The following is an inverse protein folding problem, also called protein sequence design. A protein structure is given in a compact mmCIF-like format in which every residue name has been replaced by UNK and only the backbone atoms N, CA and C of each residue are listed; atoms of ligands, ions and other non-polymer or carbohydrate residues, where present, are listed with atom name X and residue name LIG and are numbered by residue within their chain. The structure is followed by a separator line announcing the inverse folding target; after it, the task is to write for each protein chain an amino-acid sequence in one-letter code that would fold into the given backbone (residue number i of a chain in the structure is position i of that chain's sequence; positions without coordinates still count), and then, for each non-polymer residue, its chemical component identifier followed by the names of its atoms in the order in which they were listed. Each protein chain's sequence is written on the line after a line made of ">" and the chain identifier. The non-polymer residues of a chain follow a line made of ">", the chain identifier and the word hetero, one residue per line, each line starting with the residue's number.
data_IF_929078376532
#
_entry.id   IF_929078376532
#
_cell.length_a   1.000
_cell.length_b   1.000
_cell.length_c   1.000
_cell.angle_alpha   90.00
_cell.angle_beta   90.00
_cell.angle_gamma   90.00
#
_symmetry.space_group_name_H-M   'P 1'
#
loop_
_entity.id
_entity.type
_entity.pdbx_description
1 polymer ?
#
# COMPACT_ATOMS: atom_id res chain seq x y z
N UNK A 1 0.09 3.51 -7.57
CA UNK A 1 -0.54 2.43 -8.48
C UNK A 1 0.65 1.47 -8.51
N UNK A 2 -0.06 0.27 -8.69
CA UNK A 2 0.86 -1.22 -8.75
C UNK A 2 1.95 -1.07 -9.22
N UNK A 3 1.69 -0.19 -10.63
CA UNK A 3 2.98 -0.32 -11.84
C UNK A 3 4.64 0.56 -10.87
N UNK A 4 3.90 0.99 -9.87
CA UNK A 4 5.19 2.22 -9.53
C UNK A 4 5.80 1.32 -7.99
N UNK A 5 5.21 0.39 -8.26
CA UNK A 5 5.53 -0.47 -7.02
C UNK A 5 6.24 -1.62 -7.32
N UNK A 6 6.27 -2.78 -8.02
CA UNK A 6 6.37 -3.92 -8.57
C UNK A 6 7.69 -4.42 -8.48
N UNK A 7 8.30 -3.69 -8.46
CA UNK A 7 9.80 -4.04 -8.46
C UNK A 7 10.63 -4.09 -6.86
N UNK A 8 9.38 -4.17 -5.53
CA UNK A 8 9.04 -4.19 -4.50
C UNK A 8 8.40 -5.33 -3.94
N UNK A 9 7.27 -5.90 -4.83
CA UNK A 9 6.62 -7.20 -4.77
C UNK A 9 7.35 -8.35 -4.76
N UNK A 10 6.97 -9.34 -4.19
CA UNK A 10 7.64 -10.47 -4.09
C UNK A 10 6.19 -11.72 -4.22
N UNK A 11 6.05 -12.64 -4.63
CA UNK A 11 5.51 -13.61 -4.61
C UNK A 11 5.09 -14.27 -3.08
N UNK A 12 4.01 -14.42 -2.39
CA UNK A 12 3.76 -14.58 -0.87
C UNK A 12 4.05 -16.17 -0.95
N UNK A 13 4.48 -16.90 -1.81
CA UNK A 13 4.33 -18.15 -1.75
C UNK A 13 6.09 -18.60 -1.52
N UNK A 14 6.83 -18.33 -2.25
CA UNK A 14 8.10 -18.54 -2.51
C UNK A 14 9.38 -17.41 -3.08
N UNK A 15 8.94 -16.25 -2.59
CA UNK A 15 9.41 -15.14 -2.51
C UNK A 15 10.31 -14.60 -4.00
N UNK A 16 9.27 -15.08 -4.96
CA UNK A 16 10.72 -14.67 -6.14
C UNK A 16 9.69 -13.54 -6.84
N UNK A 17 10.51 -12.61 -7.93
CA UNK A 17 9.83 -11.17 -8.64
C UNK A 17 8.47 -11.75 -8.97
N UNK A 18 7.55 -10.19 -9.21
CA UNK A 18 6.38 -10.15 -9.54
C UNK A 18 6.73 -9.50 -11.09
N UNK A 19 5.77 -9.83 -11.92
CA UNK A 19 6.19 -8.87 -13.30
C UNK A 19 4.35 -8.66 -13.62
N UNK A 20 4.04 -7.66 -14.48
CA UNK A 20 2.86 -7.07 -15.18
C UNK A 20 2.36 -8.02 -16.24
N UNK A 21 1.48 -8.56 -16.21
CA UNK A 21 1.02 -8.94 -18.12
C UNK A 21 1.05 -7.16 -18.85
N UNK A 22 0.63 -7.64 -19.90
CA UNK A 22 0.65 -6.22 -20.72
C UNK A 22 -0.25 -5.15 -20.55
N UNK A 23 -1.21 -5.94 -20.43
CA UNK A 23 -2.69 -4.67 -19.38
C UNK A 23 -2.62 -4.30 -18.40
N UNK A 24 -1.78 -4.88 -17.75
CA UNK A 24 -1.25 -4.75 -15.99
C UNK A 24 -2.81 -5.46 -15.17
N UNK A 25 -3.47 -6.15 -15.81
CA UNK A 25 -4.85 -6.94 -15.14
C UNK A 25 -4.17 -7.74 -14.25
N UNK A 26 -2.78 -9.00 -13.77
CA UNK A 26 -2.78 -9.73 -13.21
C UNK A 26 -1.01 -9.44 -13.33
N UNK A 27 -1.03 -10.16 -12.36
CA UNK A 27 1.27 -9.83 -11.43
C UNK A 27 1.41 -11.38 -11.54
N UNK A 28 2.53 -11.34 -12.30
CA UNK A 28 2.88 -13.14 -12.57
C UNK A 28 4.23 -13.28 -11.87
N UNK A 29 4.49 -13.81 -11.09
CA UNK A 29 5.42 -14.21 -10.43
C UNK A 29 6.71 -15.80 -11.34
N UNK A 30 7.95 -15.64 -10.98
CA UNK A 30 8.95 -16.32 -11.82
C UNK A 30 8.37 -17.69 -12.00
N UNK A 31 7.47 -18.12 -11.27
CA UNK A 31 7.82 -19.62 -10.30
C UNK A 31 6.39 -19.98 -11.50
N UNK A 32 5.13 -18.79 -11.93
CA UNK A 32 3.98 -19.09 -12.91
C UNK A 32 2.70 -18.72 -11.71
N UNK A 33 3.05 -18.52 -10.45
CA UNK A 33 1.63 -18.17 -9.80
C UNK A 33 1.39 -16.88 -10.21
N UNK A 34 0.05 -16.39 -10.10
CA UNK A 34 -0.54 -15.31 -11.46
C UNK A 34 -1.81 -14.94 -9.52
N UNK A 35 -1.89 -13.42 -9.73
CA UNK A 35 -2.19 -12.56 -9.14
C UNK A 35 -3.06 -11.80 -9.94
N UNK A 36 -4.71 -11.87 -9.41
CA UNK A 36 -5.52 -10.90 -10.80
C UNK A 36 -5.40 -9.24 -9.61
N UNK A 37 -5.56 -8.51 -10.62
CA UNK A 37 -5.05 -7.17 -10.59
C UNK A 37 -7.06 -6.84 -10.23
N UNK A 38 -7.30 -6.18 -8.84
CA UNK A 38 -9.13 -6.09 -8.99
C UNK A 38 -9.11 -4.79 -9.58
N UNK A 39 -10.44 -4.69 -10.08
CA UNK A 39 -10.95 -3.10 -10.83
C UNK A 39 -10.80 -2.06 -10.28
N UNK A 40 -10.80 -2.31 -9.11
CA UNK A 40 -9.83 -1.08 -8.59
C UNK A 40 -8.53 -0.69 -8.01
N UNK A 41 -7.49 -1.44 -9.10
CA UNK A 41 -6.69 -1.33 -8.91
C UNK A 41 -5.58 -1.83 -7.57
N UNK A 42 -5.84 -2.51 -6.67
CA UNK A 42 -5.07 -3.61 -5.93
C UNK A 42 -5.54 -4.84 -5.96
N UNK A 43 -4.02 -5.65 -5.49
CA UNK A 43 -3.77 -7.23 -5.99
C UNK A 43 -3.79 -7.49 -4.62
N UNK A 44 -4.66 -8.35 -4.41
CA UNK A 44 -4.58 -9.72 -3.05
C UNK A 44 -3.01 -10.49 -3.66
N UNK A 45 -2.61 -10.43 -2.29
CA UNK A 45 -0.84 -11.41 -2.22
C UNK A 45 -1.39 -12.11 -0.94
N UNK A 46 -2.07 -13.52 -1.40
CA UNK A 46 -2.06 -14.00 -0.42
C UNK A 46 -1.45 -15.77 -0.29
N UNK A 47 -0.83 -16.42 0.69
CA UNK A 47 -0.21 -17.83 0.18
C UNK A 47 -1.50 -18.86 0.06
N UNK A 48 -0.97 -20.11 0.15
CA UNK A 48 -1.81 -21.25 -0.56
C UNK A 48 -2.95 -21.32 0.61
N UNK A 49 -2.80 -20.10 1.80
CA UNK A 49 -4.16 -20.82 3.06
C UNK A 49 -4.84 -19.44 2.58
N UNK A 50 -4.31 -18.99 1.93
CA UNK A 50 -5.44 -17.22 1.95
C UNK A 50 -5.38 -16.67 2.83
N UNK A 51 -6.15 -15.57 2.58
CA UNK A 51 -6.23 -14.76 4.13
C UNK A 51 -6.93 -15.28 5.45
N UNK A 52 -6.50 -14.88 6.71
CA UNK A 52 -6.98 -15.23 7.94
C UNK A 52 -8.11 -14.68 8.47
N UNK A 53 -8.06 -13.31 8.05
CA UNK A 53 -9.40 -12.56 7.79
C UNK A 53 -9.62 -11.46 7.52
N UNK A 54 -10.88 -11.08 7.49
CA UNK A 54 -11.65 -10.30 6.11
C UNK A 54 -10.99 -9.39 6.63
N UNK A 55 -10.96 -8.54 7.91
CA UNK A 55 -10.44 -7.06 8.02
C UNK A 55 -11.96 -6.11 8.38
N UNK A 56 -11.93 -5.19 7.81
CA UNK A 56 -12.47 -3.98 8.42
C UNK A 56 -13.66 -4.18 7.23
N UNK A 57 -14.98 -4.19 7.86
CA UNK A 57 -16.42 -4.46 6.31
C UNK A 57 -16.47 -2.92 6.36
N UNK A 58 -17.41 -2.97 5.06
CA UNK A 58 -17.70 -1.16 4.25
C UNK A 58 -18.28 -0.40 5.20
N UNK A 59 -18.87 -0.94 6.05
CA UNK A 59 -19.37 0.09 7.27
C UNK A 59 -18.40 0.95 8.48
N UNK A 60 -17.67 0.08 8.69
CA UNK A 60 -16.27 0.28 9.47
C UNK A 60 -15.60 1.44 8.48
N UNK A 61 -15.22 1.18 7.52
CA UNK A 61 -14.32 1.98 6.56
C UNK A 61 -15.23 3.09 6.14
N UNK A 62 -16.67 3.20 5.95
CA UNK A 62 -16.96 4.51 5.68
C UNK A 62 -17.14 5.17 6.57
N UNK A 63 -17.21 4.30 7.93
CA UNK A 63 -17.33 5.52 9.21
C UNK A 63 -15.84 6.04 9.34
N UNK A 64 -14.97 5.21 9.25
CA UNK A 64 -13.55 5.67 9.64
C UNK A 64 -12.67 6.72 8.00
N UNK A 65 -13.13 6.40 7.37
CA UNK A 65 -13.09 7.80 5.89
C UNK A 65 -13.99 9.28 6.70
N UNK A 66 -15.14 9.12 6.51
CA UNK A 66 -15.81 10.47 7.22
C UNK A 66 -15.40 10.74 8.83
N UNK A 67 -15.01 10.34 9.44
CA UNK A 67 -14.13 10.69 10.71
C UNK A 67 -12.68 11.15 10.55
N UNK A 68 -11.87 10.52 9.42
CA UNK A 68 -10.60 11.06 9.15
C UNK A 68 -10.69 12.42 8.48
N UNK A 69 -11.85 12.34 7.37
CA UNK A 69 -11.90 13.57 6.45
C UNK A 69 -12.17 14.44 7.20
N UNK A 70 -12.42 14.85 8.57
CA UNK A 70 -12.92 16.12 9.24
C UNK A 70 -11.70 16.98 10.00
N UNK A 71 -10.35 16.30 9.69
CA UNK A 71 -8.95 16.96 9.62
C UNK A 71 -8.76 16.87 11.29
N UNK A 72 -9.40 16.02 11.92
CA UNK A 72 -9.18 15.83 13.63
C UNK A 72 -7.80 15.25 13.82
N UNK A 73 -6.91 14.62 13.24
CA UNK A 73 -6.13 14.35 13.23
C UNK A 73 -4.88 14.87 12.09
N UNK A 74 -4.99 15.57 11.67
CA UNK A 74 -4.31 16.13 11.00
C UNK A 74 -2.82 17.00 11.54
N UNK A 75 -3.06 17.33 13.07
CA UNK A 75 -1.88 17.63 13.50
C UNK A 75 -0.84 16.36 14.01
N UNK A 76 -1.49 14.94 14.29
CA UNK A 76 -0.78 14.10 14.19
C UNK A 76 0.12 13.19 12.89
N UNK A 77 -0.92 13.60 11.54
CA UNK A 77 -0.23 13.50 10.97
C UNK A 77 0.58 14.27 10.28
N UNK A 78 0.90 15.56 10.76
CA UNK A 78 1.95 16.22 10.29
C UNK A 78 3.44 15.83 10.71
N UNK A 79 2.99 15.71 12.60
CA UNK A 79 4.07 15.18 12.89
C UNK A 79 5.02 14.02 12.87
N UNK A 80 3.67 12.78 11.84
CA UNK A 80 4.53 11.74 11.05
C UNK A 80 5.29 12.11 10.12
N UNK A 81 4.47 13.02 8.76
CA UNK A 81 5.20 13.46 7.86
C UNK A 81 6.91 14.02 8.49
N UNK A 82 7.02 14.80 9.15
CA UNK A 82 7.68 15.69 10.03
C UNK A 82 9.60 14.38 9.77
N UNK A 83 8.39 13.50 10.79
CA UNK A 83 9.08 12.87 11.32
C UNK A 83 10.00 11.89 10.27
N UNK A 84 9.12 11.35 8.92
CA UNK A 84 9.96 10.56 8.17
C UNK A 84 10.52 11.47 7.52
N UNK A 85 10.27 13.19 7.03
CA UNK A 85 11.18 13.44 6.33
C UNK A 85 12.87 13.78 7.15
N UNK A 86 12.62 14.13 8.53
CA UNK A 86 13.83 14.02 9.44
C UNK A 86 14.64 12.95 9.31
N UNK A 87 14.05 11.82 9.17
CA UNK A 87 14.73 10.93 8.93
C UNK A 87 15.31 10.63 7.81
N UNK A 88 15.12 10.71 6.88
CA UNK A 88 15.31 10.71 5.47
C UNK A 88 16.74 11.80 5.00
N UNK A 89 16.74 12.83 5.89
CA UNK A 89 17.41 13.84 6.00
C UNK A 89 18.58 13.13 6.54
N UNK A 90 18.19 12.74 8.00
CA UNK A 90 19.60 12.04 8.44
C UNK A 90 19.98 10.79 8.18
N UNK A 91 19.73 9.87 7.51
CA UNK A 91 20.00 8.72 6.49
C UNK A 91 20.98 9.73 5.44
N UNK A 92 21.04 10.48 4.90
CA UNK A 92 21.41 11.15 3.72
C UNK A 92 21.14 10.53 2.52
N UNK A 93 19.84 10.38 2.38
CA UNK A 93 19.39 10.28 1.61
C UNK A 93 19.75 11.16 -0.16
N UNK A 94 20.13 10.22 -1.08
CA UNK A 94 20.31 11.19 -2.68
C UNK A 94 19.09 11.62 -2.97
N UNK A 95 19.43 12.65 -3.52
CA UNK A 95 18.03 13.78 -3.93
C UNK A 95 16.84 13.22 -5.23
N UNK A 96 18.09 12.42 -5.68
CA UNK A 96 17.14 11.11 -6.82
C UNK A 96 16.57 10.27 -6.68
N UNK A 97 16.34 10.03 -5.18
CA UNK A 97 16.38 8.00 -4.28
C UNK A 97 14.75 8.35 -4.42
N UNK A 98 14.15 7.46 -4.35
CA UNK A 98 13.00 7.09 -5.00
C UNK A 98 12.68 6.42 -3.71
N UNK A 99 12.36 6.51 -2.51
CA UNK A 99 12.09 5.67 -1.42
C UNK A 99 10.82 4.90 -1.47
N UNK A 100 10.77 3.78 -0.58
CA UNK A 100 9.17 3.03 -0.79
C UNK A 100 8.88 3.04 1.01
N UNK A 101 7.86 4.05 0.83
CA UNK A 101 7.46 3.87 2.11
C UNK A 101 5.92 2.65 2.45
N UNK A 102 6.09 1.35 3.48
CA UNK A 102 5.37 0.82 3.75
C UNK A 102 4.07 0.93 4.98
N UNK A 103 3.17 1.16 4.84
CA UNK A 103 2.05 1.48 5.62
C UNK A 103 1.26 -0.16 5.88
N UNK A 104 1.94 -0.58 7.06
CA UNK A 104 0.45 -2.20 7.27
C UNK A 104 -0.62 -1.14 8.27
N UNK A 105 -1.58 -2.12 7.65
CA UNK A 105 -2.82 -1.76 8.22
C UNK A 105 -3.45 -0.31 8.10
N UNK A 106 -2.77 -0.45 6.42
CA UNK A 106 -3.09 1.26 6.21
C UNK A 106 -4.34 1.86 5.90
N UNK A 107 -5.61 0.80 5.91
CA UNK A 107 -7.08 1.82 5.69
C UNK A 107 -7.37 1.71 4.60
N UNK A 108 -7.84 3.48 4.67
CA UNK A 108 -7.83 3.94 3.51
C UNK A 108 -6.80 4.62 3.21
N UNK A 109 -5.45 4.88 3.83
CA UNK A 109 -4.24 4.80 3.20
C UNK A 109 -4.17 6.75 3.46
N UNK A 110 -5.00 7.16 4.53
CA UNK A 110 -4.80 8.89 5.38
C UNK A 110 -3.74 8.78 5.14
N UNK A 111 -3.13 8.28 6.47
CA UNK A 111 -1.35 8.66 6.62
C UNK A 111 -0.74 8.40 5.57
N UNK A 112 -0.49 7.71 4.83
CA UNK A 112 0.50 7.13 3.41
C UNK A 112 -0.09 8.20 2.40
N UNK A 113 -1.07 8.89 2.54
CA UNK A 113 -0.97 9.90 1.32
C UNK A 113 -0.37 11.18 1.54
N UNK A 114 -0.72 11.38 2.91
CA UNK A 114 -0.71 12.85 3.50
C UNK A 114 1.21 12.90 3.80
N UNK A 115 1.84 11.74 4.20
CA UNK A 115 3.55 11.51 4.12
C UNK A 115 3.83 11.69 2.49
N UNK A 116 3.34 10.98 1.67
CA UNK A 116 4.04 11.01 0.72
C UNK A 116 3.78 12.49 -0.43
N UNK A 117 2.40 13.22 0.29
CA UNK A 117 2.04 14.70 -0.31
C UNK A 117 3.53 15.43 0.61
N UNK A 118 3.94 15.28 1.57
CA UNK A 118 5.84 15.87 2.17
C UNK A 118 6.55 15.53 1.18
N UNK A 119 6.61 14.09 1.70
CA UNK A 119 8.20 13.43 1.24
C UNK A 119 7.87 13.27 -0.64
N UNK A 120 9.07 13.89 -1.17
CA UNK A 120 9.16 14.31 -2.66
C UNK A 120 9.62 12.80 -3.26
N UNK A 121 9.54 12.48 -3.79
CA UNK A 121 9.90 10.66 -5.32
C UNK A 121 9.79 9.57 -4.34
N UNK A 122 9.04 10.10 -2.98
CA UNK A 122 9.09 8.38 -2.42
C UNK A 122 7.57 7.72 -3.13
N UNK A 123 7.66 6.29 -3.25
CA UNK A 123 6.22 5.81 -3.13
C UNK A 123 6.18 4.89 -2.22
N UNK A 124 4.64 4.64 -2.32
CA UNK A 124 3.77 4.61 -1.70
C UNK A 124 3.29 2.95 -1.02
N UNK A 125 3.30 1.45 -0.57
CA UNK A 125 2.96 0.68 -0.43
C UNK A 125 2.05 0.85 0.98
N UNK A 126 0.36 0.44 0.72
CA UNK A 126 -0.56 0.39 1.47
C UNK A 126 -0.92 -0.98 1.98
N UNK A 127 -0.58 -1.93 2.84
CA UNK A 127 -0.95 -2.82 3.11
C UNK A 127 -2.06 -2.93 3.63
N UNK A 128 -3.31 -3.69 3.25
CA UNK A 128 -4.63 -4.16 4.56
C UNK A 128 -5.12 -5.53 4.23
N UNK A 129 -6.12 -5.68 5.26
CA UNK A 129 -6.56 -7.52 5.06
C UNK A 129 -8.14 -7.05 4.58
N UNK A 130 -8.40 -5.72 4.60
CA UNK A 130 -9.72 -5.09 4.00
C UNK A 130 -9.52 -5.00 2.55
N UNK A 131 -10.55 -5.73 1.51
CA UNK A 131 -10.51 -5.37 0.45
C UNK A 131 -11.63 -4.23 -0.13
N UNK A 132 -12.30 -3.48 0.93
CA UNK A 132 -13.16 -2.36 0.95
C UNK A 132 -12.20 -1.48 1.29
N UNK A 133 -10.87 -1.86 2.43
CA UNK A 133 -10.25 -0.53 2.77
C UNK A 133 -9.16 -0.32 1.28
N UNK A 134 -8.87 -1.54 0.49
CA UNK A 134 -7.52 -1.35 -0.33
C UNK A 134 -8.38 -1.04 -1.92
N UNK A 135 -9.96 -1.06 -1.76
CA UNK A 135 -10.33 -0.50 -2.96
C UNK A 135 -10.02 1.04 -2.67
N UNK A 136 -10.31 2.03 -1.74
CA UNK A 136 -9.58 3.38 -1.57
C UNK A 136 -8.71 3.71 -1.11
N UNK A 137 -7.68 2.89 -0.71
CA UNK A 137 -6.08 2.86 -0.69
C UNK A 137 -5.64 2.76 -2.37
N UNK A 138 -6.05 2.12 -3.07
CA UNK A 138 -5.68 2.11 -4.31
C UNK A 138 -6.04 3.35 -5.27
N UNK A 139 -6.81 4.13 -4.75
CA UNK A 139 -7.22 5.73 -5.48
C UNK A 139 -6.46 6.71 -4.59
N UNK A 140 -5.99 6.42 -3.10
CA UNK A 140 -5.81 7.56 -2.33
C UNK A 140 -4.45 8.55 -2.64
N UNK A 141 -3.70 8.27 -3.42
CA UNK A 141 -2.53 8.52 -3.97
C UNK A 141 -2.32 7.89 -5.53
N UNK A 142 -1.70 9.40 -6.21
CA UNK A 142 -0.99 8.25 -7.52
C UNK A 142 0.21 7.77 -7.64
N UNK A 143 1.11 7.63 -6.51
CA UNK A 143 2.35 7.09 -5.68
C UNK A 143 2.23 6.30 -5.03
N UNK A 144 0.87 5.72 -4.59
CA UNK A 144 0.68 4.61 -4.14
C UNK A 144 0.12 3.37 -4.38
N UNK A 145 0.09 2.09 -3.77
CA UNK A 145 0.41 0.69 -4.40
C UNK A 145 -0.51 0.17 -3.66
N UNK A 146 -1.68 -0.45 -3.24
CA UNK A 146 -2.34 -1.39 -3.20
C UNK A 146 -2.55 -2.59 -2.70
N UNK A 147 -2.20 -3.20 -1.83
CA UNK A 147 -2.00 -4.99 -1.52
C UNK A 147 -2.91 -5.50 -0.56
N UNK A 148 -3.91 -6.21 -0.70
CA UNK A 148 -4.72 -6.89 0.70
C UNK A 148 -3.33 -8.29 0.62
N UNK A 149 -3.26 -8.32 1.40
CA UNK A 149 -2.11 -9.43 2.06
C UNK A 149 -2.33 -9.02 3.90
N UNK A 150 -2.16 -10.08 4.57
CA UNK A 150 -1.65 -10.89 5.77
C UNK A 150 -0.33 -10.48 6.30
N UNK A 151 0.20 -9.53 7.01
CA UNK A 151 1.85 -9.51 7.18
C UNK A 151 2.58 -10.54 8.07
N UNK A 152 1.62 -11.11 8.51
CA UNK A 152 1.32 -11.91 9.79
C UNK A 152 1.64 -13.82 9.11
N UNK A 153 0.78 -13.61 8.04
CA UNK A 153 0.90 -15.09 7.00
C UNK A 153 2.53 -15.57 6.77
N UNK A 154 3.34 -16.94 6.56
CA UNK A 154 4.56 -17.38 6.60
C UNK A 154 3.52 -18.04 5.12
#
# INVERSE_FOLDING_TARGET
>A
MLKHIIDVLADPIDGTALIGNDDFTQLISESGHAYDVAPAGYVTLAGDNGLRYSGDDLSMITARETFLSHGHFAPFVEAVSTTIEDLFDDIGLPDDAQPVITEVGAGTGYYLSHVLDSVAGARGIGIDVSTHAAELLAVCHPRVGAVVADVWSR
#
